data_IF_112337928755
#
_entry.id   IF_112337928755
#
_cell.length_a   1.000
_cell.length_b   1.000
_cell.length_c   1.000
_cell.angle_alpha   90.00
_cell.angle_beta   90.00
_cell.angle_gamma   90.00
#
_symmetry.space_group_name_H-M   'P 1'
#
loop_
_entity.id
_entity.type
_entity.pdbx_description
1 polymer ?
#
# COMPACT_ATOMS: atom_id res chain seq x y z
N UNK A 1 12.91 12.18 -20.55
CA UNK A 1 11.68 12.21 -20.17
C UNK A 1 11.71 12.22 -18.11
N UNK A 2 11.15 13.38 -17.86
CA UNK A 2 11.63 13.10 -16.21
C UNK A 2 11.05 12.00 -15.03
N UNK A 3 11.89 11.33 -15.36
CA UNK A 3 11.33 10.02 -14.41
C UNK A 3 11.08 9.78 -12.84
N UNK A 4 11.11 11.13 -12.20
CA UNK A 4 11.23 11.33 -10.96
C UNK A 4 9.78 12.11 -11.00
N UNK A 5 9.02 12.84 -12.06
CA UNK A 5 7.69 13.61 -11.89
C UNK A 5 6.68 12.28 -12.06
N UNK A 6 7.19 11.39 -13.05
CA UNK A 6 6.18 9.96 -12.74
C UNK A 6 6.32 9.32 -11.60
N UNK A 7 7.57 8.89 -11.38
CA UNK A 7 7.76 8.19 -9.79
C UNK A 7 6.81 9.10 -8.70
N UNK A 8 7.01 10.66 -9.06
CA UNK A 8 6.70 11.36 -7.53
C UNK A 8 5.10 11.08 -7.83
N UNK A 9 4.67 11.33 -9.00
CA UNK A 9 2.68 10.89 -9.63
C UNK A 9 2.27 9.19 -8.51
N UNK A 10 2.73 8.34 -9.08
CA UNK A 10 2.61 7.25 -8.59
C UNK A 10 2.93 6.49 -7.10
N UNK A 11 3.78 7.26 -6.49
CA UNK A 11 4.26 7.29 -5.23
C UNK A 11 2.94 8.35 -4.35
N UNK A 12 2.66 9.54 -4.75
CA UNK A 12 1.66 10.36 -4.23
C UNK A 12 0.22 9.38 -4.25
N UNK A 13 -0.01 9.05 -5.24
CA UNK A 13 -1.33 8.17 -5.51
C UNK A 13 -1.90 7.47 -4.78
N UNK A 14 -0.63 6.54 -4.71
CA UNK A 14 -0.55 5.28 -3.96
C UNK A 14 -0.67 5.48 -2.60
N UNK A 15 0.64 6.12 -1.47
CA UNK A 15 0.55 6.44 -0.71
C UNK A 15 -1.33 7.23 -0.06
N UNK A 16 -1.61 8.35 -1.12
CA UNK A 16 -3.14 8.71 -0.45
C UNK A 16 -4.14 7.49 -0.30
N UNK A 17 -4.16 6.73 -1.34
CA UNK A 17 -5.08 5.41 -1.53
C UNK A 17 -5.12 4.57 0.11
N UNK A 18 -3.85 4.45 -0.12
CA UNK A 18 -3.32 3.46 1.27
C UNK A 18 -3.88 4.13 2.75
N UNK A 19 -3.19 5.49 2.78
CA UNK A 19 -3.57 6.11 4.02
C UNK A 19 -4.98 6.34 4.49
N UNK A 20 -5.58 7.26 3.44
CA UNK A 20 -7.41 6.81 3.62
C UNK A 20 -8.14 5.67 3.83
N UNK A 21 -7.25 4.52 2.95
CA UNK A 21 -7.91 2.98 3.65
C UNK A 21 -7.53 2.90 5.18
N UNK A 22 -6.35 2.80 5.39
CA UNK A 22 -5.85 2.70 6.84
C UNK A 22 -6.88 3.85 7.77
N UNK A 23 -7.00 4.86 7.48
CA UNK A 23 -7.57 5.91 8.13
C UNK A 23 -9.03 5.50 8.55
N UNK A 24 -10.07 5.17 7.37
CA UNK A 24 -11.26 4.61 7.42
C UNK A 24 -11.62 3.35 8.40
N UNK A 25 -10.22 2.45 8.20
CA UNK A 25 -9.85 0.90 9.30
C UNK A 25 -10.39 1.68 10.90
N UNK A 26 -9.40 2.53 11.34
CA UNK A 26 -9.64 3.12 12.32
C UNK A 26 -10.88 3.86 12.52
N UNK A 27 -11.05 4.80 11.79
CA UNK A 27 -12.45 5.40 12.28
C UNK A 27 -13.82 4.65 12.45
N UNK A 28 -13.60 3.48 11.40
CA UNK A 28 -14.87 2.06 11.84
C UNK A 28 -15.00 1.36 12.61
N UNK A 29 -14.06 1.26 13.28
CA UNK A 29 -13.31 0.93 14.53
C UNK A 29 -12.91 -0.63 14.19
N UNK A 30 -11.53 -0.49 14.61
CA UNK A 30 -10.64 -1.66 14.43
C UNK A 30 -11.19 -3.09 14.60
N UNK A 31 -11.75 -3.00 15.77
CA UNK A 31 -12.64 -4.11 16.10
C UNK A 31 -13.06 -5.03 15.26
N UNK A 32 -13.99 -4.09 14.50
CA UNK A 32 -14.84 -4.57 13.35
C UNK A 32 -13.91 -5.25 12.42
N UNK A 33 -13.48 -4.40 12.19
CA UNK A 33 -12.02 -5.20 11.04
C UNK A 33 -11.14 -6.78 11.36
N UNK A 34 -10.91 -6.39 13.03
CA UNK A 34 -10.47 -7.59 13.57
C UNK A 34 -11.89 -8.97 13.75
N UNK A 35 -12.50 -8.38 13.94
CA UNK A 35 -13.47 -9.85 13.45
C UNK A 35 -13.80 -10.06 12.42
N UNK A 36 -13.83 -9.23 11.37
CA UNK A 36 -14.23 -9.76 9.79
C UNK A 36 -13.08 -10.38 8.99
N UNK A 37 -11.69 -9.97 9.53
CA UNK A 37 -10.65 -11.11 9.47
C UNK A 37 -10.71 -12.30 9.95
N UNK A 38 -11.12 -12.17 11.25
CA UNK A 38 -11.23 -13.70 11.85
C UNK A 38 -12.20 -14.48 11.14
N UNK A 39 -13.26 -13.81 10.56
CA UNK A 39 -14.28 -14.25 9.60
C UNK A 39 -13.65 -15.10 8.23
N UNK A 40 -12.71 -14.22 7.79
CA UNK A 40 -11.92 -15.38 6.28
C UNK A 40 -11.09 -15.47 7.47
N UNK A 41 -10.69 -16.30 8.15
CA UNK A 41 -9.52 -17.37 8.44
C UNK A 41 -8.36 -16.71 9.25
N UNK A 42 -8.56 -15.22 8.49
CA UNK A 42 -7.50 -14.52 9.36
C UNK A 42 -7.25 -14.49 10.95
N UNK A 43 -5.74 -14.32 11.16
CA UNK A 43 -5.86 -14.03 12.51
C UNK A 43 -6.14 -12.01 13.13
N UNK A 44 -7.28 -12.20 13.84
CA UNK A 44 -8.18 -10.74 13.98
C UNK A 44 -6.54 -9.52 14.32
N UNK A 45 -5.62 -9.68 14.84
CA UNK A 45 -4.46 -8.72 15.63
C UNK A 45 -4.17 -8.95 14.25
N UNK A 46 -3.86 -9.08 13.02
CA UNK A 46 -3.22 -8.40 11.22
C UNK A 46 -3.98 -7.22 11.33
N UNK A 47 -5.52 -7.39 11.84
CA UNK A 47 -5.97 -6.16 11.23
C UNK A 47 -5.47 -4.96 11.88
N UNK A 48 -4.71 -4.53 13.15
CA UNK A 48 -4.05 -3.69 13.42
C UNK A 48 -2.97 -3.20 12.87
N UNK A 49 -1.82 -4.69 12.16
CA UNK A 49 -0.80 -4.69 11.51
C UNK A 49 -0.97 -3.78 10.36
N UNK A 50 -2.01 -4.30 9.39
CA UNK A 50 -2.05 -3.84 8.23
C UNK A 50 -2.70 -2.56 8.12
N UNK A 51 -3.47 -2.01 8.95
CA UNK A 51 -4.26 -0.80 9.07
C UNK A 51 -3.07 -0.22 9.25
N UNK A 52 -2.31 0.29 10.65
CA UNK A 52 -1.23 0.67 10.83
C UNK A 52 0.18 0.56 9.51
N UNK A 53 0.11 -0.27 8.74
CA UNK A 53 1.04 0.24 7.54
C UNK A 53 0.51 0.91 6.65
N UNK A 54 -0.71 0.51 6.32
CA UNK A 54 -1.87 1.52 5.27
C UNK A 54 -1.57 3.07 6.16
N UNK A 55 -1.74 3.26 7.07
CA UNK A 55 -1.59 4.86 7.36
C UNK A 55 -0.58 5.10 7.39
N UNK A 56 0.89 4.56 7.92
CA UNK A 56 2.05 5.27 7.72
C UNK A 56 2.98 5.02 6.96
N UNK A 57 2.67 3.75 6.01
CA UNK A 57 3.15 3.47 4.64
C UNK A 57 2.45 4.57 3.80
N UNK A 58 1.57 5.11 3.88
CA UNK A 58 0.80 5.69 3.11
C UNK A 58 1.07 7.04 3.20
N UNK A 59 1.65 7.78 4.54
CA UNK A 59 2.31 9.03 4.57
C UNK A 59 3.71 9.27 4.52
N UNK A 60 4.53 7.86 4.55
CA UNK A 60 5.89 7.34 3.94
C UNK A 60 6.03 7.39 2.58
N UNK A 61 5.06 7.24 1.93
CA UNK A 61 5.05 7.36 0.61
C UNK A 61 4.93 8.72 -0.13
N UNK A 62 4.30 9.54 0.36
CA UNK A 62 3.56 10.92 0.14
C UNK A 62 4.75 11.97 0.73
N UNK A 63 5.08 11.71 1.60
CA UNK A 63 6.67 12.62 1.97
C UNK A 63 7.96 11.54 0.95
N UNK A 64 8.17 10.55 1.04
CA UNK A 64 9.17 10.29 -0.08
C UNK A 64 10.29 9.39 0.58
N UNK A 65 9.81 8.65 1.61
CA UNK A 65 10.60 8.04 2.31
C UNK A 65 10.26 6.46 2.83
N UNK A 66 11.21 5.76 2.08
CA UNK A 66 11.35 4.17 2.27
C UNK A 66 10.36 3.72 0.94
N UNK A 67 10.46 4.95 -0.09
CA UNK A 67 10.14 4.13 -1.56
C UNK A 67 9.79 2.97 -2.17
N UNK A 68 10.70 2.36 -1.99
CA UNK A 68 10.87 1.29 -2.82
C UNK A 68 10.39 -0.06 -1.97
N UNK A 69 10.76 0.26 -0.27
CA UNK A 69 10.17 -1.05 0.59
C UNK A 69 8.99 -0.76 0.93
N UNK A 70 8.44 0.18 1.02
CA UNK A 70 6.88 0.46 1.73
C UNK A 70 5.74 0.01 0.36
N UNK A 71 6.04 0.17 -1.00
CA UNK A 71 5.72 -0.47 -2.19
C UNK A 71 5.30 -1.43 -2.53
N UNK A 72 6.85 -1.78 -2.04
CA UNK A 72 6.95 -3.79 -1.82
C UNK A 72 5.61 -4.01 -0.58
N UNK A 73 5.83 -3.68 0.66
CA UNK A 73 4.99 -3.78 1.59
C UNK A 73 3.17 -3.82 1.08
N UNK A 74 3.01 -2.60 0.57
CA UNK A 74 1.46 -2.24 -0.33
C UNK A 74 1.37 -2.98 -1.63
N UNK A 75 2.39 -3.58 -2.25
CA UNK A 75 2.03 -4.62 -3.49
C UNK A 75 1.60 -6.00 -2.71
N UNK A 76 2.40 -6.59 -1.12
CA UNK A 76 2.11 -7.72 -0.30
C UNK A 76 0.96 -7.56 0.04
N UNK A 77 0.29 -6.44 0.52
CA UNK A 77 -1.06 -6.58 1.30
C UNK A 77 -2.23 -6.89 0.11
N UNK A 78 -2.16 -6.18 -1.12
CA UNK A 78 -3.15 -6.17 -2.19
C UNK A 78 -3.18 -7.62 -2.55
N UNK A 79 -1.96 -8.27 -3.04
CA UNK A 79 -1.76 -9.81 -3.11
C UNK A 79 -2.43 -10.72 -2.27
N UNK A 80 -2.85 -10.40 -0.85
CA UNK A 80 -3.36 -10.68 0.33
C UNK A 80 -5.29 -10.66 0.52
N UNK A 81 -5.12 -8.98 -0.10
CA UNK A 81 -6.54 -8.80 -0.29
C UNK A 81 -7.44 -9.46 -1.36
N UNK A 82 -6.59 -9.46 -2.41
CA UNK A 82 -6.80 -10.31 -3.58
C UNK A 82 -7.25 -11.78 -3.62
N UNK A 83 -6.37 -12.48 -2.96
CA UNK A 83 -6.40 -14.33 -3.05
C UNK A 83 -7.64 -14.55 -1.51
N UNK A 84 -7.40 -13.68 -0.79
CA UNK A 84 -8.39 -14.23 0.39
C UNK A 84 -10.12 -13.01 0.46
N UNK A 85 -10.25 -12.26 -0.58
CA UNK A 85 -11.65 -11.21 -0.29
C UNK A 85 -11.72 -11.28 -1.73
N UNK A 86 -11.46 -10.93 -2.78
CA UNK A 86 -11.77 -10.90 -4.53
C UNK A 86 -11.68 -11.42 -5.20
N UNK A 87 -10.92 -13.06 -4.94
CA UNK A 87 -10.51 -14.08 -6.11
C UNK A 87 -11.71 -14.33 -6.50
N UNK A 88 -12.72 -14.43 -5.93
CA UNK A 88 -14.12 -15.16 -6.48
C UNK A 88 -14.48 -14.46 -7.07
N UNK A 89 -15.02 -13.14 -6.78
CA UNK A 89 -15.23 -11.92 -7.43
C UNK A 89 -15.08 -11.72 -9.02
N UNK A 90 -13.56 -12.17 -9.33
CA UNK A 90 -12.67 -12.21 -10.42
C UNK A 90 -12.53 -10.76 -10.47
N UNK A 91 -12.14 -9.93 -12.09
CA UNK A 91 -11.62 -9.04 -12.86
C UNK A 91 -12.39 -7.61 -11.96
N UNK A 92 -13.49 -7.56 -12.59
CA UNK A 92 -14.73 -6.52 -13.01
C UNK A 92 -15.72 -6.86 -11.31
N UNK A 93 -15.72 -7.71 -11.32
CA UNK A 93 -16.29 -8.19 -10.11
C UNK A 93 -17.67 -9.15 -10.56
N UNK A 94 -18.17 -9.40 -9.59
CA UNK A 94 -19.77 -10.04 -10.11
C UNK A 94 -21.17 -10.32 -10.11
N UNK A 95 -20.96 -8.55 -10.40
CA UNK A 95 -22.46 -8.05 -9.98
C UNK A 95 -22.79 -7.95 -8.74
N UNK A 96 -22.49 -8.53 -7.48
CA UNK A 96 -23.04 -8.11 -6.11
C UNK A 96 -21.49 -7.79 -5.60
N UNK A 97 -20.62 -8.36 -5.78
CA UNK A 97 -18.90 -7.90 -5.44
C UNK A 97 -18.71 -6.62 -6.24
N UNK A 98 -17.53 -6.00 -5.77
CA UNK A 98 -16.33 -5.32 -6.60
C UNK A 98 -15.55 -6.08 -6.77
N UNK A 99 -15.28 -6.17 -8.25
CA UNK A 99 -13.23 -6.92 -8.35
C UNK A 99 -12.89 -6.30 -7.76
N UNK A 100 -11.40 -7.40 -8.03
CA UNK A 100 -9.91 -7.02 -7.60
C UNK A 100 -9.53 -5.58 -9.13
N UNK A 101 -9.86 -5.58 -9.86
CA UNK A 101 -9.28 -4.52 -10.77
C UNK A 101 -8.28 -3.06 -9.78
N UNK A 102 -9.07 -2.63 -8.95
CA UNK A 102 -8.05 -1.64 -7.95
C UNK A 102 -7.37 -2.31 -7.43
N UNK A 103 -7.23 -3.35 -6.82
CA UNK A 103 -6.44 -4.11 -5.91
C UNK A 103 -5.09 -4.55 -6.75
N UNK A 104 -5.46 -4.95 -7.85
CA UNK A 104 -4.41 -5.24 -9.01
C UNK A 104 -3.46 -3.60 -9.56
N UNK A 105 -4.34 -2.80 -9.78
CA UNK A 105 -3.94 -1.98 -10.07
C UNK A 105 -2.82 -1.06 -9.10
N UNK A 106 -3.28 -1.35 -7.43
CA UNK A 106 -2.35 -0.91 -6.23
C UNK A 106 -1.08 -1.69 -6.43
N UNK A 107 -1.51 -2.78 -6.86
CA UNK A 107 -0.11 -3.79 -6.51
C UNK A 107 0.76 -3.64 -7.28
N UNK A 108 0.18 -3.34 -9.15
CA UNK A 108 1.01 -3.23 -9.95
C UNK A 108 2.20 -1.86 -9.81
N UNK A 109 1.48 -0.86 -9.14
CA UNK A 109 2.04 0.65 -8.83
C UNK A 109 2.98 0.29 -7.79
N UNK A 110 2.81 -0.79 -6.38
CA UNK A 110 3.61 -0.67 -5.51
C UNK A 110 4.92 -2.00 -6.53
N UNK A 111 4.55 -2.84 -6.96
CA UNK A 111 6.26 -3.51 -7.58
C UNK A 111 6.97 -2.53 -8.61
N UNK A 112 6.10 -1.50 -9.31
CA UNK A 112 6.76 -0.57 -10.21
C UNK A 112 7.94 0.12 -9.30
N UNK A 113 7.28 0.62 -8.34
CA UNK A 113 7.79 1.87 -7.49
C UNK A 113 9.59 0.58 -6.69
N UNK A 114 8.82 -0.48 -6.50
CA UNK A 114 9.41 -1.26 -6.16
C UNK A 114 10.86 -2.17 -7.24
N UNK A 115 10.57 -2.19 -8.35
CA UNK A 115 11.67 -2.54 -9.29
C UNK A 115 12.01 -1.44 -9.96
N UNK A 116 11.51 -0.30 -10.19
CA UNK A 116 11.88 0.42 -10.60
C UNK A 116 13.58 1.54 -9.68
N UNK A 117 13.55 0.72 -8.54
CA UNK A 117 14.00 1.54 -7.71
C UNK A 117 13.53 2.67 -7.06
N UNK A 118 12.54 3.19 -7.33
CA UNK A 118 12.33 4.54 -6.90
C UNK A 118 12.21 5.29 -5.58
N UNK A 119 13.04 6.39 -5.72
CA UNK A 119 13.52 7.09 -4.70
C UNK A 119 12.80 8.60 -4.39
N UNK A 120 12.12 8.83 -3.07
CA UNK A 120 11.29 9.91 -2.64
C UNK A 120 12.40 10.97 -2.67
N UNK A 121 12.29 12.03 -2.18
CA UNK A 121 13.27 13.51 -2.16
C UNK A 121 13.68 13.07 -0.84
N UNK A 122 13.14 12.92 0.72
CA UNK A 122 13.39 12.21 1.84
C UNK A 122 14.65 11.00 1.55
N UNK A 123 14.55 10.28 0.79
CA UNK A 123 15.58 9.29 0.27
C UNK A 123 16.66 9.91 -0.29
N UNK A 124 16.70 10.41 -1.54
CA UNK A 124 17.80 10.98 -1.90
C UNK A 124 18.67 12.15 -0.93
N UNK A 125 17.93 12.89 -0.20
CA UNK A 125 18.55 13.70 0.49
C UNK A 125 19.44 13.06 1.86
N UNK A 126 18.52 11.98 2.55
CA UNK A 126 19.66 11.09 3.27
C UNK A 126 20.58 9.91 3.14
N UNK A 127 20.61 9.51 1.90
CA UNK A 127 21.82 8.89 1.08
C UNK A 127 22.86 9.82 0.65
N UNK A 128 22.73 10.89 0.20
CA UNK A 128 23.34 12.29 0.13
C UNK A 128 24.16 12.66 1.20
N UNK A 129 23.64 12.96 2.44
CA UNK A 129 24.14 13.28 3.92
C UNK A 129 24.71 12.29 4.78
N UNK A 130 24.46 11.19 4.85
CA UNK A 130 24.58 9.50 5.66
C UNK A 130 25.38 8.75 4.99
N UNK A 131 25.68 8.80 3.90
CA UNK A 131 26.26 7.50 2.76
C UNK A 131 27.25 8.04 2.05
N UNK A 132 27.49 9.43 1.71
CA UNK A 132 28.68 10.01 0.83
C UNK A 132 29.65 10.56 1.82
N UNK A 133 29.65 10.54 3.49
CA UNK A 133 30.18 11.01 4.30
C UNK A 133 31.27 10.29 4.91
N UNK A 134 31.40 9.03 4.33
CA UNK A 134 32.32 7.67 5.23
C UNK A 134 33.19 6.96 3.84
#
# INVERSE_FOLDING_TARGET
>A
MNQHIGNFIIRFVLGLTFFMHGLTKFQSGIENIAGWFTSIGLPGFLAYGVATAEVVGGVCLIIGFGVRYIGLLFALIMVGAIVKVKWSAGLLGDGKNAGYELDLTLLAMGLYLFVAKADGFVDRFVQEKVLKKS
#
